data_IF_432491310671
#
_entry.id   IF_432491310671
#
_cell.length_a   1.000
_cell.length_b   1.000
_cell.length_c   1.000
_cell.angle_alpha   90.00
_cell.angle_beta   90.00
_cell.angle_gamma   90.00
#
_symmetry.space_group_name_H-M   'P 1'
#
loop_
_entity.id
_entity.type
_entity.pdbx_description
1 polymer ?
#
# COMPACT_ATOMS: atom_id res chain seq x y z
N UNK A 1 -40.71 7.00 -46.21
CA UNK A 1 -40.93 5.69 -45.19
C UNK A 1 -39.15 5.64 -44.47
N UNK A 2 -39.35 6.29 -43.20
CA UNK A 2 -38.32 6.20 -42.29
C UNK A 2 -38.99 4.96 -41.00
N UNK A 3 -38.19 4.29 -40.73
CA UNK A 3 -38.65 3.26 -39.63
C UNK A 3 -37.83 4.31 -38.19
N UNK A 4 -38.40 4.05 -37.34
CA UNK A 4 -38.67 4.83 -36.76
C UNK A 4 -37.28 4.10 -35.03
N UNK A 5 -36.15 3.49 -34.89
CA UNK A 5 -35.61 2.67 -34.48
C UNK A 5 -35.92 3.36 -32.53
N UNK A 6 -36.72 2.32 -32.11
CA UNK A 6 -37.41 1.80 -30.96
C UNK A 6 -35.77 1.54 -30.00
N UNK A 7 -35.52 2.45 -29.21
CA UNK A 7 -34.27 1.95 -27.53
C UNK A 7 -34.83 1.36 -27.01
N UNK A 8 -34.49 0.09 -26.70
CA UNK A 8 -34.44 -1.22 -25.42
C UNK A 8 -34.52 -0.22 -24.02
N UNK A 9 -36.21 -1.19 -23.29
CA UNK A 9 -36.10 -0.53 -22.08
C UNK A 9 -35.14 -0.89 -21.28
N UNK A 10 -34.42 0.01 -20.46
CA UNK A 10 -33.33 -0.36 -19.68
C UNK A 10 -34.10 -1.45 -18.34
N UNK A 11 -33.58 -2.19 -17.98
CA UNK A 11 -33.78 -3.57 -17.23
C UNK A 11 -33.69 -2.53 -15.58
N UNK A 12 -34.65 -2.15 -15.14
CA UNK A 12 -34.60 -1.51 -13.67
C UNK A 12 -34.03 -2.90 -12.40
N UNK A 13 -34.50 -4.40 -12.58
CA UNK A 13 -34.02 -5.22 -11.82
C UNK A 13 -32.67 -5.64 -11.60
N UNK A 14 -31.77 -5.16 -12.57
CA UNK A 14 -30.24 -5.19 -12.61
C UNK A 14 -29.48 -4.35 -11.61
N UNK A 15 -30.56 -3.05 -11.84
CA UNK A 15 -29.78 -1.84 -10.82
C UNK A 15 -30.03 -2.24 -9.52
N UNK A 16 -31.53 -2.97 -8.81
CA UNK A 16 -31.46 -2.73 -7.70
C UNK A 16 -30.56 -4.22 -7.00
N UNK A 17 -30.73 -5.09 -7.59
CA UNK A 17 -29.67 -5.94 -7.04
C UNK A 17 -28.38 -5.48 -7.22
N UNK A 18 -27.97 -4.76 -7.73
CA UNK A 18 -26.56 -4.07 -7.13
C UNK A 18 -26.16 -3.08 -6.34
N UNK A 19 -27.45 -2.33 -5.92
CA UNK A 19 -27.59 -1.41 -5.00
C UNK A 19 -27.47 -2.20 -3.87
N UNK A 20 -28.50 -3.47 -3.65
CA UNK A 20 -28.47 -4.22 -2.38
C UNK A 20 -27.04 -5.23 -2.34
N UNK A 21 -26.30 -5.59 -3.22
CA UNK A 21 -24.83 -6.12 -2.80
C UNK A 21 -24.25 -4.38 -2.12
N UNK A 22 -24.03 -3.98 -2.57
CA UNK A 22 -23.27 -2.86 -2.32
C UNK A 22 -23.76 -2.06 -0.57
N UNK A 23 -25.17 -2.77 0.12
CA UNK A 23 -25.53 -2.35 0.94
C UNK A 23 -24.79 -2.87 2.29
N UNK A 24 -24.95 -4.34 1.79
CA UNK A 24 -24.73 -5.24 2.77
C UNK A 24 -22.82 -5.64 2.63
N UNK A 25 -22.27 -5.17 2.08
CA UNK A 25 -20.92 -5.18 1.51
C UNK A 25 -20.32 -3.76 2.63
N UNK A 26 -21.42 -2.56 2.89
CA UNK A 26 -20.66 -1.67 3.77
C UNK A 26 -21.21 -1.84 4.60
N UNK A 27 -21.80 -3.01 5.60
CA UNK A 27 -22.72 -3.23 6.43
C UNK A 27 -21.11 -4.24 7.06
N UNK A 28 -20.98 -5.05 6.18
CA UNK A 28 -20.26 -5.87 7.03
C UNK A 28 -18.39 -5.68 7.24
N UNK A 29 -18.28 -4.49 6.66
CA UNK A 29 -17.01 -3.60 6.81
C UNK A 29 -17.55 -2.76 7.64
N UNK A 30 -18.25 -2.01 8.16
CA UNK A 30 -18.61 -1.22 9.44
C UNK A 30 -18.95 -2.22 10.13
N UNK A 31 -19.21 -3.17 11.13
CA UNK A 31 -19.09 -4.04 11.67
C UNK A 31 -17.92 -4.78 12.14
N UNK A 32 -16.79 -5.20 11.16
CA UNK A 32 -15.40 -5.12 11.37
C UNK A 32 -14.44 -3.84 11.77
N UNK A 33 -15.22 -2.86 11.61
CA UNK A 33 -14.44 -1.23 11.68
C UNK A 33 -14.47 -1.12 13.35
N UNK A 34 -15.40 -1.83 13.91
CA UNK A 34 -15.64 -1.52 15.30
C UNK A 34 -14.38 -2.09 16.45
N UNK A 35 -13.89 -3.33 15.87
CA UNK A 35 -12.61 -4.41 16.37
C UNK A 35 -11.54 -3.33 16.40
N UNK A 36 -11.18 -2.58 15.52
CA UNK A 36 -9.80 -1.82 15.97
C UNK A 36 -10.46 -0.29 16.07
N UNK A 37 -9.72 -0.11 17.13
CA UNK A 37 -10.05 1.52 18.05
C UNK A 37 -9.08 1.92 17.65
N UNK A 38 -8.36 2.25 16.12
CA UNK A 38 -7.62 3.20 15.83
C UNK A 38 -7.57 4.67 16.20
N UNK A 39 -6.55 5.23 17.58
CA UNK A 39 -6.53 6.48 17.65
C UNK A 39 -5.83 7.36 16.53
N UNK A 40 -6.79 8.07 15.55
CA UNK A 40 -6.56 9.02 14.52
C UNK A 40 -6.11 10.64 15.00
N UNK A 41 -6.28 10.89 16.64
CA UNK A 41 -6.03 11.90 16.79
C UNK A 41 -4.42 12.12 17.18
N UNK A 42 -3.60 11.16 17.22
CA UNK A 42 -2.35 11.04 16.98
C UNK A 42 -1.59 11.73 16.41
N UNK A 43 -2.50 11.93 14.37
CA UNK A 43 -2.34 12.37 13.74
C UNK A 43 -2.26 14.04 13.94
N UNK A 44 -3.04 14.58 14.72
CA UNK A 44 -2.83 15.77 14.65
C UNK A 44 -1.30 16.39 15.15
N UNK A 45 -0.80 15.62 16.07
CA UNK A 45 0.59 15.50 16.41
C UNK A 45 1.89 15.43 15.21
N UNK A 46 1.19 15.14 14.31
CA UNK A 46 2.05 14.31 12.98
C UNK A 46 2.64 15.85 12.56
N UNK A 47 4.59 15.35 12.14
CA UNK A 47 5.34 16.22 12.03
C UNK A 47 4.57 17.25 10.29
N UNK A 48 4.91 18.76 10.12
CA UNK A 48 4.78 19.27 9.36
C UNK A 48 5.69 19.41 8.19
N UNK A 49 5.78 19.90 7.00
CA UNK A 49 6.36 20.00 5.63
C UNK A 49 8.17 20.42 5.97
N UNK A 50 7.64 21.45 6.45
CA UNK A 50 9.17 22.35 7.19
C UNK A 50 9.87 21.94 8.27
N UNK A 51 9.39 20.71 8.79
CA UNK A 51 10.01 20.53 10.04
C UNK A 51 11.23 19.36 9.95
N UNK A 52 12.27 18.78 10.82
CA UNK A 52 12.86 18.29 10.17
C UNK A 52 12.62 17.01 10.50
N UNK A 53 11.70 16.62 11.54
CA UNK A 53 11.07 15.24 11.69
C UNK A 53 10.35 14.65 9.97
N UNK A 54 9.77 15.72 9.93
CA UNK A 54 8.71 15.40 8.42
C UNK A 54 9.37 14.29 7.71
N UNK A 55 10.40 14.46 6.87
CA UNK A 55 10.80 13.35 6.29
C UNK A 55 11.12 11.84 6.87
N UNK A 56 11.97 11.88 7.79
CA UNK A 56 12.03 10.28 8.41
C UNK A 56 10.98 9.75 9.24
N UNK A 57 9.41 10.71 9.82
CA UNK A 57 8.42 10.24 10.04
C UNK A 57 7.68 9.62 9.13
N UNK A 58 7.30 10.05 7.80
CA UNK A 58 6.58 9.55 6.91
C UNK A 58 7.48 9.01 5.82
N UNK A 59 8.67 8.52 5.66
CA UNK A 59 8.98 7.36 5.40
C UNK A 59 9.19 6.21 6.04
N UNK A 60 9.15 6.30 7.10
CA UNK A 60 8.77 5.18 8.20
C UNK A 60 7.44 4.61 7.86
N UNK A 61 6.29 5.40 7.87
CA UNK A 61 4.72 5.38 7.99
C UNK A 61 4.96 4.45 6.48
N UNK A 62 5.68 5.28 5.05
CA UNK A 62 5.57 4.36 3.96
C UNK A 62 6.16 3.30 4.23
N UNK A 63 6.97 3.12 4.30
CA UNK A 63 7.95 1.99 4.96
C UNK A 63 6.85 0.49 5.59
N UNK A 64 6.22 1.16 6.26
CA UNK A 64 5.10 -0.28 7.07
C UNK A 64 4.23 -0.34 6.41
N UNK A 65 3.53 0.70 5.35
CA UNK A 65 2.36 0.07 4.73
C UNK A 65 3.11 -0.46 3.55
N UNK A 66 4.08 -0.17 2.52
CA UNK A 66 4.66 -1.26 1.75
C UNK A 66 5.06 -1.79 2.14
N UNK A 67 5.55 -2.32 3.53
CA UNK A 67 5.85 -4.13 4.10
C UNK A 67 4.72 -4.64 3.84
N UNK A 68 3.40 -4.10 4.55
CA UNK A 68 2.33 -4.76 4.87
C UNK A 68 1.35 -5.20 3.54
N UNK A 69 1.69 -4.23 2.85
CA UNK A 69 0.81 -4.96 1.59
C UNK A 69 2.09 -6.15 0.70
N UNK A 70 3.20 -6.12 0.76
CA UNK A 70 3.62 -6.95 0.08
C UNK A 70 3.97 -8.27 0.98
N UNK A 71 3.68 -8.26 2.41
CA UNK A 71 3.17 -9.35 3.26
C UNK A 71 1.73 -10.07 2.77
N UNK A 72 0.81 -9.31 2.81
CA UNK A 72 -0.65 -10.18 2.12
C UNK A 72 -0.66 -10.23 0.81
N UNK A 73 0.10 -9.93 0.14
CA UNK A 73 0.20 -10.21 -1.36
C UNK A 73 0.65 -11.82 -1.35
N UNK A 74 2.09 -11.81 -0.05
CA UNK A 74 2.28 -13.35 -0.45
C UNK A 74 1.22 -14.34 0.07
N UNK A 75 0.62 -13.89 1.35
CA UNK A 75 -0.35 -14.40 1.83
C UNK A 75 -1.19 -14.75 1.36
N UNK A 76 -2.01 -14.27 0.18
CA UNK A 76 -2.77 -14.16 -0.47
C UNK A 76 -2.23 -15.18 -1.84
N UNK A 77 -0.91 -14.80 -2.44
CA UNK A 77 -0.44 -15.74 -3.69
C UNK A 77 -0.35 -17.23 -2.48
N UNK A 78 0.05 -18.00 -1.37
CA UNK A 78 0.04 -18.71 -1.02
C UNK A 78 -1.41 -19.21 -1.01
N UNK A 79 -2.09 -18.60 -0.56
CA UNK A 79 -3.51 -19.32 -0.69
C UNK A 79 -4.23 -19.73 -1.72
N UNK A 80 -3.83 -18.54 -3.55
CA UNK A 80 -4.21 -18.88 -4.12
C UNK A 80 -3.22 -19.55 -5.55
N UNK A 81 -2.75 -20.41 -5.04
CA UNK A 81 -1.69 -21.08 -6.27
C UNK A 81 -2.16 -21.20 -7.17
N UNK A 82 -3.29 -21.35 -7.90
CA UNK A 82 -3.84 -21.92 -9.64
C UNK A 82 -3.81 -20.07 -10.46
N UNK A 83 -2.90 -19.70 -9.59
CA UNK A 83 -2.99 -18.16 -10.42
C UNK A 83 -1.38 -18.51 -11.18
N UNK A 84 -0.53 -19.70 -10.89
CA UNK A 84 0.47 -20.52 -11.27
C UNK A 84 0.26 -20.94 -12.85
N UNK A 85 -1.23 -21.21 -12.88
CA UNK A 85 -1.74 -21.59 -14.39
C UNK A 85 -1.55 -20.68 -15.32
N UNK A 86 -1.79 -19.09 -14.66
CA UNK A 86 -1.51 -17.93 -16.06
C UNK A 86 0.13 -17.50 -15.54
N UNK A 87 1.11 -17.18 -16.06
CA UNK A 87 2.70 -16.81 -15.87
C UNK A 87 1.86 -15.22 -16.30
N UNK A 88 1.69 -15.25 -16.97
CA UNK A 88 1.89 -13.46 -17.74
C UNK A 88 0.83 -12.81 -16.60
N UNK A 89 -0.18 -13.25 -15.08
CA UNK A 89 -0.59 -12.45 -14.40
C UNK A 89 0.53 -13.29 -13.15
N UNK A 90 0.80 -13.98 -12.71
CA UNK A 90 1.83 -14.30 -11.09
C UNK A 90 2.39 -13.74 -11.72
N UNK A 91 3.29 -13.35 -12.21
CA UNK A 91 4.73 -12.89 -13.30
C UNK A 91 4.85 -11.51 -12.00
N UNK A 92 3.86 -10.35 -12.64
CA UNK A 92 3.86 -9.11 -12.12
C UNK A 92 3.79 -9.27 -10.02
N UNK A 93 2.91 -10.22 -9.99
CA UNK A 93 2.74 -10.65 -8.50
C UNK A 93 3.81 -11.14 -7.69
N UNK A 94 4.33 -12.31 -8.37
CA UNK A 94 5.59 -12.34 -7.70
C UNK A 94 6.83 -11.71 -7.97
N UNK A 95 6.82 -10.25 -8.76
CA UNK A 95 8.12 -9.53 -8.65
C UNK A 95 7.79 -8.40 -7.85
N UNK A 96 6.29 -8.40 -7.49
CA UNK A 96 6.22 -7.22 -6.51
C UNK A 96 6.27 -7.18 -5.33
N UNK A 97 5.73 -8.91 -4.55
CA UNK A 97 6.45 -9.43 -3.57
C UNK A 97 7.66 -9.20 -2.80
N UNK A 98 8.60 -9.33 -4.08
CA UNK A 98 9.77 -9.49 -3.99
C UNK A 98 10.45 -8.27 -3.91
N UNK A 99 10.36 -6.93 -4.76
CA UNK A 99 10.73 -5.86 -4.09
C UNK A 99 10.74 -5.32 -2.73
N UNK A 100 12.12 -4.50 -2.48
CA UNK A 100 11.99 -3.90 -1.53
C UNK A 100 10.88 -2.72 -0.96
N UNK A 101 10.29 -2.48 -0.32
CA UNK A 101 9.83 -1.24 -0.09
C UNK A 101 10.71 -0.28 -0.34
N UNK A 102 10.35 0.98 -0.68
CA UNK A 102 11.00 1.99 -0.83
C UNK A 102 11.57 2.77 0.61
N UNK A 103 12.94 2.97 0.52
CA UNK A 103 13.73 3.50 1.70
C UNK A 103 13.38 5.32 1.86
N UNK A 104 12.92 5.46 0.76
CA UNK A 104 12.90 6.92 1.09
C UNK A 104 14.29 7.52 0.44
N UNK A 105 14.51 8.49 -0.13
CA UNK A 105 15.45 9.19 -1.10
C UNK A 105 15.34 10.63 0.09
N UNK A 106 15.91 11.52 0.14
CA UNK A 106 16.52 12.79 0.73
C UNK A 106 15.48 14.37 0.24
N UNK A 107 14.77 13.72 -0.69
CA UNK A 107 14.06 14.59 -1.91
C UNK A 107 12.46 14.34 -2.10
N UNK A 108 11.73 14.04 -0.75
CA UNK A 108 10.50 14.47 -0.35
C UNK A 108 9.90 13.11 -1.10
N UNK A 109 10.50 12.08 -1.43
CA UNK A 109 9.75 10.92 -2.17
C UNK A 109 9.78 9.86 -0.83
N UNK A 110 8.42 9.32 -1.24
CA UNK A 110 8.03 8.30 0.14
C UNK A 110 7.93 6.75 -0.46
N UNK A 111 7.69 6.41 -2.05
CA UNK A 111 7.43 5.18 -2.62
C UNK A 111 8.13 5.40 -4.18
N UNK A 112 8.23 4.14 -4.89
CA UNK A 112 8.38 4.73 -6.46
C UNK A 112 7.70 4.88 -7.29
N UNK A 113 8.24 6.31 -7.55
CA UNK A 113 7.53 6.88 -9.13
C UNK A 113 7.42 6.61 -10.12
N UNK A 114 6.51 6.05 -10.84
CA UNK A 114 6.60 5.10 -11.84
C UNK A 114 7.24 6.00 -13.02
N UNK A 115 7.08 7.07 -13.03
CA UNK A 115 7.83 7.78 -14.05
C UNK A 115 9.70 7.97 -14.05
N UNK A 116 10.14 7.43 -12.74
CA UNK A 116 11.62 7.14 -12.24
C UNK A 116 12.34 5.91 -12.81
N UNK A 117 12.63 6.24 -14.15
CA UNK A 117 12.76 4.79 -14.60
C UNK A 117 14.18 4.03 -13.59
N UNK A 118 14.91 4.93 -13.07
CA UNK A 118 16.58 4.36 -12.20
C UNK A 118 16.32 3.75 -11.14
N UNK A 119 15.08 4.48 -10.34
CA UNK A 119 14.95 3.68 -8.80
C UNK A 119 14.16 2.33 -8.90
N UNK A 120 13.08 2.28 -10.23
CA UNK A 120 12.60 1.31 -10.41
C UNK A 120 13.21 0.24 -11.14
N UNK A 121 14.41 -0.11 -12.01
CA UNK A 121 15.04 -0.54 -12.39
C UNK A 121 15.68 -1.45 -11.21
N UNK A 122 16.46 -0.40 -10.38
CA UNK A 122 16.59 -0.96 -9.28
C UNK A 122 16.47 -1.30 -8.05
N UNK A 123 14.84 -1.51 -7.85
CA UNK A 123 14.03 -2.38 -7.41
C UNK A 123 13.89 -3.75 -8.52
N UNK A 124 13.83 -3.44 -9.60
CA UNK A 124 13.61 -4.98 -9.80
C UNK A 124 14.97 -6.09 -9.97
N UNK A 125 15.96 -5.11 -10.15
CA UNK A 125 17.12 -5.87 -10.03
C UNK A 125 17.18 -6.60 -8.93
N UNK A 126 16.77 -5.97 -7.51
CA UNK A 126 16.80 -6.23 -6.42
C UNK A 126 15.65 -7.30 -6.02
N UNK A 127 14.61 -7.14 -6.80
CA UNK A 127 13.61 -8.33 -6.62
C UNK A 127 13.59 -9.72 -7.36
N UNK A 128 14.98 -9.54 -8.19
CA UNK A 128 15.59 -10.83 -8.94
C UNK A 128 16.33 -11.69 -8.14
N UNK A 129 16.96 -11.26 -7.32
CA UNK A 129 17.75 -12.40 -6.40
C UNK A 129 16.62 -12.69 -5.16
N UNK A 130 15.81 -11.91 -4.74
CA UNK A 130 15.05 -12.26 -3.57
C UNK A 130 13.83 -13.28 -4.31
N UNK A 131 13.64 -13.29 -5.69
CA UNK A 131 12.91 -14.24 -6.46
C UNK A 131 13.11 -15.58 -7.02
N UNK A 132 14.29 -15.49 -6.77
CA UNK A 132 15.16 -16.51 -6.71
C UNK A 132 14.91 -17.62 -5.62
N UNK A 133 15.24 -17.05 -4.27
CA UNK A 133 14.79 -17.44 -3.24
C UNK A 133 12.94 -18.30 -3.14
N UNK A 134 11.95 -17.12 -3.64
CA UNK A 134 10.68 -17.67 -3.49
C UNK A 134 10.19 -18.69 -4.59
N UNK A 135 10.79 -18.69 -5.99
CA UNK A 135 10.93 -19.40 -6.51
C UNK A 135 11.34 -20.99 -6.33
N UNK A 136 12.27 -21.08 -5.09
CA UNK A 136 12.89 -22.60 -4.39
C UNK A 136 11.49 -23.13 -3.74
N UNK A 137 10.88 -22.08 -2.74
CA UNK A 137 10.24 -22.41 -1.92
C UNK A 137 8.69 -22.51 -2.68
N UNK A 138 8.61 -22.61 -3.70
CA UNK A 138 7.04 -22.30 -4.43
C UNK A 138 6.93 -23.83 -4.93
N UNK A 139 6.00 -24.12 -3.97
CA UNK A 139 5.02 -25.67 -4.36
C UNK A 139 4.34 -25.64 -5.83
N UNK A 140 5.13 -26.49 -6.76
CA UNK A 140 4.70 -26.36 -8.24
C UNK A 140 4.76 -27.65 -7.94
N UNK A 141 4.38 -28.84 -7.08
CA UNK A 141 4.11 -30.07 -6.90
C UNK A 141 2.98 -30.70 -7.88
N UNK A 142 1.46 -29.99 -7.74
CA UNK A 142 0.63 -30.22 -8.84
C UNK A 142 0.47 -29.66 -9.84
N UNK A 143 1.44 -29.11 -10.59
CA UNK A 143 1.48 -28.47 -11.81
C UNK A 143 1.86 -29.11 -12.94
N UNK A 144 1.55 -29.02 -14.45
CA UNK A 144 2.30 -30.14 -15.62
C UNK A 144 3.61 -29.22 -15.53
N UNK A 145 4.10 -30.11 -15.92
CA UNK A 145 5.68 -29.83 -15.99
C UNK A 145 6.00 -28.25 -16.85
N UNK A 146 5.35 -28.33 -17.99
CA UNK A 146 5.50 -26.88 -18.69
C UNK A 146 5.08 -25.44 -17.94
N UNK A 147 3.99 -25.82 -16.79
CA UNK A 147 3.50 -24.82 -15.85
C UNK A 147 4.71 -24.81 -15.18
N UNK A 148 5.29 -25.60 -14.37
CA UNK A 148 6.44 -25.21 -13.54
C UNK A 148 7.99 -25.02 -13.91
N UNK A 149 7.91 -25.36 -14.90
CA UNK A 149 9.72 -24.75 -15.48
C UNK A 149 9.47 -23.26 -15.91
N UNK A 150 8.13 -22.63 -15.76
CA UNK A 150 7.92 -20.83 -15.66
C UNK A 150 8.59 -20.35 -14.22
N UNK A 151 8.93 -21.26 -13.24
CA UNK A 151 8.58 -21.42 -12.03
C UNK A 151 9.95 -21.74 -11.29
N UNK A 152 11.12 -22.12 -12.37
CA UNK A 152 12.26 -22.50 -11.72
C UNK A 152 12.86 -21.33 -11.27
N UNK A 153 13.77 -21.20 -10.24
CA UNK A 153 14.63 -20.67 -9.84
C UNK A 153 15.71 -19.47 -10.74
N UNK A 154 16.25 -20.57 -11.76
CA UNK A 154 17.21 -19.70 -12.82
C UNK A 154 16.68 -18.73 -13.51
N UNK A 155 15.35 -19.02 -13.78
CA UNK A 155 14.27 -18.17 -14.78
C UNK A 155 13.83 -17.04 -14.03
N UNK A 156 14.17 -16.54 -12.96
CA UNK A 156 14.07 -15.54 -11.94
C UNK A 156 14.52 -14.39 -12.72
N UNK A 157 15.28 -14.23 -13.03
CA UNK A 157 15.57 -12.90 -13.93
C UNK A 157 15.28 -12.33 -15.05
N UNK A 158 14.83 -13.99 -15.91
CA UNK A 158 14.10 -13.59 -17.12
C UNK A 158 12.49 -12.97 -16.70
N UNK A 159 11.97 -14.01 -15.73
CA UNK A 159 10.33 -13.31 -15.21
C UNK A 159 10.83 -11.90 -15.06
N UNK A 160 11.93 -11.11 -13.80
CA UNK A 160 11.72 -10.07 -13.86
C UNK A 160 11.87 -9.00 -14.97
N UNK A 161 12.47 -9.44 -16.08
CA UNK A 161 12.84 -8.89 -17.55
C UNK A 161 11.41 -8.91 -18.38
N UNK A 162 10.94 -9.86 -17.95
CA UNK A 162 9.65 -9.94 -18.63
C UNK A 162 8.59 -8.79 -18.10
N UNK A 163 8.59 -8.84 -16.80
CA UNK A 163 7.59 -7.54 -16.01
C UNK A 163 8.23 -6.40 -16.42
N UNK A 164 9.48 -5.80 -16.41
CA UNK A 164 10.48 -5.13 -16.37
C UNK A 164 9.63 -4.34 -18.03
N UNK A 165 9.55 -5.49 -19.31
CA UNK A 165 8.84 -5.23 -20.19
C UNK A 165 7.12 -4.95 -20.38
N UNK A 166 6.90 -5.69 -19.64
CA UNK A 166 5.28 -5.55 -19.75
C UNK A 166 4.82 -4.78 -18.35
N UNK A 167 5.06 -3.86 -17.87
CA UNK A 167 5.44 -2.97 -16.52
C UNK A 167 3.44 -2.56 -16.14
N UNK A 168 2.64 -2.70 -17.06
CA UNK A 168 1.09 -2.22 -16.88
C UNK A 168 0.58 -2.80 -15.45
N UNK A 169 0.97 -3.92 -15.10
CA UNK A 169 0.89 -4.54 -14.00
C UNK A 169 1.15 -4.22 -12.52
N UNK A 170 2.43 -4.26 -12.44
CA UNK A 170 3.20 -4.10 -11.46
C UNK A 170 3.00 -2.32 -11.45
N UNK A 171 2.95 -1.57 -12.15
CA UNK A 171 2.70 -0.34 -12.08
C UNK A 171 1.44 0.23 -11.57
N UNK A 172 0.06 -0.25 -11.47
CA UNK A 172 -1.11 -0.30 -10.71
C UNK A 172 -0.92 -0.70 -9.35
N UNK A 173 -0.20 -1.66 -9.11
CA UNK A 173 0.37 -2.26 -7.86
C UNK A 173 1.11 -0.77 -7.18
N UNK A 174 2.27 -0.57 -7.82
CA UNK A 174 2.96 0.56 -6.89
C UNK A 174 2.04 1.89 -7.37
N UNK A 175 1.78 1.96 -8.14
CA UNK A 175 0.49 3.53 -8.58
C UNK A 175 -0.23 3.54 -6.59
N UNK A 176 -0.55 2.58 -6.71
CA UNK A 176 -1.80 2.06 -4.99
C UNK A 176 -0.74 2.80 -3.88
N UNK A 177 0.91 2.18 -4.18
CA UNK A 177 1.64 3.05 -2.91
C UNK A 177 1.27 4.07 -2.36
N UNK A 178 1.39 4.77 -4.18
CA UNK A 178 1.38 6.34 -4.32
C UNK A 178 0.77 7.01 -3.32
N UNK A 179 -0.60 6.54 -4.37
CA UNK A 179 -1.78 7.16 -3.77
C UNK A 179 -1.96 7.22 -2.16
N UNK A 180 -2.45 5.91 -2.12
CA UNK A 180 -2.28 5.49 -0.68
C UNK A 180 -1.53 7.05 0.43
N UNK A 181 0.35 6.70 0.12
CA UNK A 181 0.83 7.72 0.70
C UNK A 181 0.39 9.27 0.59
N UNK A 182 0.18 9.70 -0.78
CA UNK A 182 -1.01 10.76 -1.19
C UNK A 182 -1.84 11.26 -0.19
N UNK A 183 -2.31 10.63 -0.41
CA UNK A 183 -3.92 10.59 0.94
C UNK A 183 -4.04 10.56 2.10
N UNK A 184 -2.44 9.87 3.08
CA UNK A 184 -2.19 9.71 4.73
C UNK A 184 -1.45 11.37 4.54
N UNK A 185 -0.87 12.21 3.10
CA UNK A 185 -0.15 13.46 3.51
C UNK A 185 -1.30 14.55 3.32
N UNK A 186 -2.01 14.50 2.55
CA UNK A 186 -2.98 15.45 2.74
C UNK A 186 -3.96 15.11 3.63
N UNK A 187 -4.49 13.66 3.87
CA UNK A 187 -5.11 13.71 5.39
C UNK A 187 -4.48 14.53 6.81
N UNK A 188 -3.32 14.13 7.09
CA UNK A 188 -2.66 14.96 8.30
C UNK A 188 -2.02 16.70 7.96
N UNK A 189 -1.79 16.54 6.63
CA UNK A 189 -1.39 18.22 6.34
C UNK A 189 -2.73 19.37 6.13
N UNK A 190 -3.65 18.89 4.99
CA UNK A 190 -4.85 19.79 4.92
C UNK A 190 -6.05 19.33 5.16
N UNK A 191 -6.66 18.01 5.73
CA UNK A 191 -8.07 17.86 5.18
C UNK A 191 -8.15 18.04 7.09
N UNK A 192 -7.44 17.32 7.62
CA UNK A 192 -7.16 17.91 9.36
C UNK A 192 -7.49 19.14 9.75
N UNK A 193 -7.12 19.96 9.16
CA UNK A 193 -6.77 21.63 9.45
C UNK A 193 -7.70 22.13 9.14
N UNK A 194 -8.56 21.43 8.00
CA UNK A 194 -9.10 22.28 6.92
C UNK A 194 -10.82 21.87 7.33
N UNK A 195 -11.29 20.62 7.94
CA UNK A 195 -12.57 19.96 8.00
C UNK A 195 -12.75 19.30 9.07
N UNK A 196 -11.62 19.25 10.37
CA UNK A 196 -11.29 18.90 11.25
C UNK A 196 -11.36 17.14 11.24
N UNK A 197 -11.04 16.26 12.42
CA UNK A 197 -10.92 14.73 11.96
C UNK A 197 -11.24 14.16 12.00
N UNK A 198 -12.94 14.32 12.15
CA UNK A 198 -14.19 12.91 12.05
C UNK A 198 -13.94 13.17 10.68
N UNK A 199 -14.48 14.21 9.58
CA UNK A 199 -14.29 14.21 8.81
C UNK A 199 -13.65 14.02 7.80
N UNK A 200 -12.23 14.24 7.77
CA UNK A 200 -11.03 13.44 7.38
C UNK A 200 -11.00 12.59 7.51
N UNK A 201 -11.15 12.13 8.19
CA UNK A 201 -11.21 10.26 8.32
C UNK A 201 -12.07 9.34 7.59
N UNK A 202 -13.20 10.22 7.67
CA UNK A 202 -13.95 9.37 6.55
C UNK A 202 -13.81 9.62 5.26
N UNK A 203 -12.81 11.14 4.61
CA UNK A 203 -12.59 10.72 3.32
C UNK A 203 -11.21 10.09 3.20
N UNK A 204 -10.85 9.49 3.88
CA UNK A 204 -9.60 9.22 4.10
C UNK A 204 -9.53 7.00 4.08
N UNK A 205 -10.47 6.76 5.07
CA UNK A 205 -11.08 5.52 4.56
C UNK A 205 -12.01 5.62 3.45
N UNK A 206 -12.64 6.35 2.88
CA UNK A 206 -12.76 5.94 1.23
C UNK A 206 -11.85 6.23 0.57
N UNK A 207 -10.88 6.78 0.48
CA UNK A 207 -9.59 6.80 -0.30
C UNK A 207 -9.09 5.82 -0.65
N UNK A 208 -8.66 4.84 1.10
CA UNK A 208 -8.07 3.82 1.40
C UNK A 208 -8.98 2.37 0.68
N UNK A 209 -9.78 2.13 0.90
CA UNK A 209 -11.48 1.22 0.24
C UNK A 209 -10.66 1.56 -1.43
N UNK A 210 -11.23 2.88 -1.93
CA UNK A 210 -11.08 2.82 -3.20
C UNK A 210 -9.52 2.51 -4.01
N UNK A 211 -8.66 3.03 -3.46
CA UNK A 211 -7.24 2.50 -4.27
C UNK A 211 -6.86 1.11 -3.81
N UNK A 212 -7.17 0.23 -2.70
CA UNK A 212 -6.95 -1.18 -2.36
C UNK A 212 -7.85 -1.95 -3.36
N UNK A 213 -8.62 -1.07 -3.72
CA UNK A 213 -10.00 -2.37 -4.79
C UNK A 213 -9.27 -2.22 -6.34
N UNK A 214 -8.50 -0.94 -6.36
CA UNK A 214 -7.81 -0.82 -7.29
C UNK A 214 -6.24 -1.90 -7.60
N UNK A 215 -5.75 -2.41 -6.85
CA UNK A 215 -4.54 -2.71 -6.38
C UNK A 215 -4.34 -3.72 -7.40
N UNK A 216 -4.96 -4.75 -7.46
CA UNK A 216 -5.02 -5.57 -8.59
C UNK A 216 -6.29 -6.57 -9.10
N UNK A 217 -6.39 -6.74 -10.25
CA UNK A 217 -7.46 -7.35 -10.73
C UNK A 217 -7.83 -8.67 -10.43
N UNK A 218 -7.12 -9.33 -9.67
CA UNK A 218 -6.96 -10.60 -8.93
C UNK A 218 -7.08 -10.82 -7.61
N UNK A 219 -6.81 -9.80 -6.63
CA UNK A 219 -7.12 -9.62 -5.56
C UNK A 219 -7.53 -8.20 -5.04
N UNK A 220 -8.45 -8.25 -3.64
CA UNK A 220 -9.31 -7.09 -3.74
C UNK A 220 -8.60 -7.23 -2.00
N UNK A 221 -7.63 -6.01 -2.23
CA UNK A 221 -7.14 -5.64 -0.54
C UNK A 221 -8.15 -4.47 0.08
N UNK A 222 -9.76 -4.20 -0.18
CA UNK A 222 -10.28 -3.73 0.46
C UNK A 222 -10.38 -3.88 2.26
N UNK A 223 -10.71 -4.76 1.91
CA UNK A 223 -11.13 -5.30 3.58
C UNK A 223 -10.14 -5.03 4.31
N UNK A 224 -8.81 -4.64 4.03
CA UNK A 224 -7.50 -4.60 4.86
C UNK A 224 -7.11 -3.41 5.17
N UNK A 225 -8.48 -2.48 4.94
CA UNK A 225 -8.44 -1.10 4.73
C UNK A 225 -7.60 -0.58 6.36
N UNK A 226 -8.93 -1.06 6.90
CA UNK A 226 -8.36 -0.81 8.73
C UNK A 226 -7.41 -1.17 8.87
N UNK A 227 -6.43 -2.29 8.85
CA UNK A 227 -5.26 -2.83 9.40
C UNK A 227 -4.29 -2.22 9.05
N UNK A 228 -4.33 -1.18 7.38
CA UNK A 228 -3.57 -0.77 6.85
C UNK A 228 -3.63 0.36 7.67
N UNK A 229 -4.64 0.92 8.24
CA UNK A 229 -4.37 2.23 8.60
C UNK A 229 -3.64 2.29 10.30
N UNK A 230 -4.45 1.24 10.59
CA UNK A 230 -3.75 0.99 12.57
C UNK A 230 -1.91 0.84 11.92
N UNK A 231 -1.61 0.23 10.70
CA UNK A 231 0.00 0.16 10.45
C UNK A 231 0.30 1.52 10.61
N UNK A 232 -0.04 2.27 9.80
CA UNK A 232 0.12 3.63 9.04
C UNK A 232 0.17 4.40 10.52
N UNK A 233 -0.79 4.52 11.31
CA UNK A 233 -0.70 4.74 12.67
C UNK A 233 0.23 4.76 13.58
N UNK A 234 0.41 3.08 13.65
CA UNK A 234 1.36 3.06 14.57
C UNK A 234 3.08 3.09 14.50
N UNK A 235 2.83 2.73 13.07
CA UNK A 235 4.53 3.48 12.46
C UNK A 235 4.62 4.78 12.87
N UNK A 236 3.66 6.13 12.40
CA UNK A 236 3.18 7.38 12.80
C UNK A 236 3.81 7.39 15.12
N UNK A 237 3.52 6.46 15.37
CA UNK A 237 3.64 6.57 16.92
C UNK A 237 4.71 6.10 17.06
N UNK A 238 5.58 5.46 16.42
CA UNK A 238 6.97 5.27 16.80
C UNK A 238 7.78 6.17 16.76
N UNK A 239 8.04 7.32 15.93
CA UNK A 239 8.18 8.97 15.62
C UNK A 239 7.97 9.43 16.34
N UNK A 240 6.66 9.87 16.87
CA UNK A 240 6.62 10.60 17.96
C UNK A 240 7.54 10.89 19.00
N UNK A 241 8.08 12.23 19.22
CA UNK A 241 8.75 11.84 20.57
C UNK A 241 7.98 11.67 21.66
N UNK A 242 8.22 10.83 22.49
CA UNK A 242 7.68 10.39 23.89
C UNK A 242 8.07 11.57 24.49
N UNK A 243 6.77 12.05 25.39
CA UNK A 243 6.59 13.28 26.07
C UNK A 243 7.22 12.63 27.56
N UNK A 244 8.20 11.36 27.77
CA UNK A 244 9.02 11.15 28.99
C UNK A 244 10.60 11.51 28.51
N UNK A 245 10.47 12.30 28.16
CA UNK A 245 12.66 12.97 28.25
C UNK A 245 12.29 13.87 29.11
N UNK A 246 12.38 13.41 30.03
CA UNK A 246 12.89 14.35 31.40
C UNK A 246 14.00 15.23 31.00
N UNK A 247 13.48 16.74 31.19
CA UNK A 247 14.46 17.80 30.93
C UNK A 247 15.51 17.69 31.09
N UNK A 248 16.50 17.61 31.01
CA UNK A 248 17.96 17.44 31.37
C UNK A 248 18.11 18.44 32.25
N UNK A 249 18.48 18.68 33.52
CA UNK A 249 18.54 20.02 33.84
C UNK A 249 19.89 20.66 33.45
N UNK A 250 20.09 21.75 32.88
CA UNK A 250 20.65 22.89 32.71
C UNK A 250 22.32 22.64 33.83
N UNK A 251 23.40 22.27 33.27
CA UNK A 251 24.32 22.42 34.06
C UNK A 251 24.30 23.60 34.62
N UNK A 252 24.40 24.13 35.57
CA UNK A 252 24.74 25.60 36.30
C UNK A 252 25.70 25.93 36.13
N UNK A 253 26.32 26.84 35.43
CA UNK A 253 27.17 27.36 34.80
C UNK A 253 27.62 28.13 36.22
N UNK A 254 28.95 27.57 36.48
CA UNK A 254 29.84 27.77 37.81
C UNK A 254 30.06 30.14 37.39
N UNK A 255 29.71 30.35 38.65
CA UNK A 255 29.64 31.75 38.77
C UNK A 255 31.11 32.34 38.81
N UNK A 256 32.48 32.33 38.51
CA UNK A 256 32.85 33.65 38.61
C UNK A 256 33.40 33.48 39.85
N UNK A 257 35.09 32.84 40.87
CA UNK A 257 34.83 33.38 41.83
C UNK A 257 36.02 34.60 41.64
N UNK A 258 35.39 35.85 42.24
CA UNK A 258 35.78 37.15 42.19
C UNK A 258 37.28 36.65 43.34
N UNK A 259 38.13 37.01 42.57
CA UNK A 259 39.95 37.46 44.07
C UNK A 259 40.49 38.58 43.30
#
# INVERSE_FOLDING_TARGET
>A
MGELIMMPVRNREAAEASAESVAVNAEESAARAEESSIDFAVWKRAPKERTAAYFPTYSTVSKAIQTAMRGWVREWFALNPEILLRPHTAYPILVYQCTHPFSGKPTNIFTYDIQQTEPLNRAFASAAHRLGRELKTLDTRRFPWFTREHYFAYRSKEVVKYVSRNRRAIYKMLNVETVLMDSILKFAIIDIPKLGLEQAIVLLRRAFNTQLRRFSDEFDLSPRAEELLAIATDALMTKLPNENVIEMPLPLAELPLAA
#
